data_IF_539189475745
#
_entry.id   IF_539189475745
#
_cell.length_a   1.000
_cell.length_b   1.000
_cell.length_c   1.000
_cell.angle_alpha   90.00
_cell.angle_beta   90.00
_cell.angle_gamma   90.00
#
_symmetry.space_group_name_H-M   'P 1'
#
loop_
_entity.id
_entity.type
_entity.pdbx_description
1 polymer ?
#
# COMPACT_ATOMS: atom_id res chain seq x y z
N UNK A 1 1.18 4.41 -10.32
CA UNK A 1 0.95 3.70 -9.03
C UNK A 1 -0.15 3.22 -8.97
N UNK A 2 -0.27 2.34 -7.97
CA UNK A 2 -1.38 1.16 -7.70
C UNK A 2 -1.79 1.00 -6.39
N UNK A 3 -3.12 1.93 -6.12
CA UNK A 3 -3.32 1.63 -4.74
C UNK A 3 -4.81 0.18 -4.78
N UNK A 4 -5.22 0.18 -3.16
CA UNK A 4 -6.51 -0.64 -3.29
C UNK A 4 -7.66 -0.14 -3.36
N UNK A 5 -7.63 1.50 -3.75
CA UNK A 5 -9.24 2.25 -4.05
C UNK A 5 -8.38 3.68 -4.61
N UNK A 6 -9.32 3.55 -5.68
CA UNK A 6 -8.95 5.37 -6.17
C UNK A 6 -10.25 6.34 -5.49
N UNK A 7 -11.25 5.32 -4.61
CA UNK A 7 -12.17 6.33 -4.12
C UNK A 7 -12.29 6.49 -2.81
N UNK A 8 -12.96 7.02 -1.70
CA UNK A 8 -12.38 7.50 -0.28
C UNK A 8 -11.60 8.52 -0.14
N UNK A 9 -11.84 9.02 1.45
CA UNK A 9 -10.90 10.18 1.96
C UNK A 9 -9.62 9.70 1.80
N UNK A 10 -9.25 8.64 2.29
CA UNK A 10 -8.05 8.23 2.81
C UNK A 10 -6.76 8.21 1.14
N UNK A 11 -7.83 7.62 0.47
CA UNK A 11 -7.20 7.22 -0.81
C UNK A 11 -6.57 8.40 -1.58
N UNK A 12 -8.10 9.80 -1.43
CA UNK A 12 -7.54 11.10 -2.22
C UNK A 12 -6.54 11.43 -1.24
N UNK A 13 -5.79 11.24 0.00
CA UNK A 13 -5.15 12.33 0.92
C UNK A 13 -3.90 11.72 0.28
N UNK A 14 -3.61 10.09 0.09
CA UNK A 14 -2.73 9.63 -0.16
C UNK A 14 -2.19 9.67 -1.58
N UNK A 15 -2.75 9.55 -2.74
CA UNK A 15 -2.75 10.33 -4.23
C UNK A 15 -1.91 12.12 -3.99
N UNK A 16 -2.88 13.06 -2.93
CA UNK A 16 -1.94 14.09 -3.16
C UNK A 16 -1.24 14.65 -2.52
N UNK A 17 -0.60 14.06 -1.26
CA UNK A 17 0.17 13.08 -0.68
C UNK A 17 1.81 13.14 -1.81
N UNK A 18 1.41 12.24 -2.59
CA UNK A 18 2.22 11.74 -3.53
C UNK A 18 2.26 12.75 -4.69
N UNK A 19 1.10 13.93 -5.02
CA UNK A 19 1.38 14.67 -6.59
C UNK A 19 2.04 15.88 -5.75
N UNK A 20 2.14 16.27 -4.56
CA UNK A 20 2.82 17.03 -3.64
C UNK A 20 4.36 16.80 -3.91
N UNK A 21 4.26 15.81 -3.15
CA UNK A 21 5.85 15.49 -3.18
C UNK A 21 6.64 15.18 -4.41
N UNK A 22 6.05 14.53 -5.68
CA UNK A 22 6.47 14.77 -7.00
C UNK A 22 6.48 16.61 -7.44
N UNK A 23 5.92 17.00 -7.04
CA UNK A 23 5.79 18.78 -7.39
C UNK A 23 7.63 19.16 -7.08
N UNK A 24 7.13 18.78 -5.35
CA UNK A 24 8.48 19.21 -4.80
C UNK A 24 9.89 18.50 -5.13
N UNK A 25 10.50 17.34 -5.74
CA UNK A 25 11.33 17.01 -6.35
C UNK A 25 11.54 17.60 -7.71
N UNK A 26 10.59 18.19 -8.33
CA UNK A 26 10.53 18.64 -9.76
C UNK A 26 11.15 19.85 -9.47
N UNK A 27 10.67 20.31 -8.62
CA UNK A 27 11.34 21.95 -8.02
C UNK A 27 12.96 21.67 -7.53
N UNK A 28 12.63 21.01 -6.71
CA UNK A 28 14.25 20.64 -6.19
C UNK A 28 15.49 20.43 -6.84
N UNK A 29 14.87 19.77 -7.58
CA UNK A 29 15.60 19.14 -8.94
C UNK A 29 16.07 19.83 -10.13
N UNK A 30 14.97 21.09 -10.10
CA UNK A 30 15.01 21.68 -11.71
C UNK A 30 14.23 21.12 -12.71
N UNK A 31 13.28 19.99 -12.23
CA UNK A 31 13.05 19.39 -13.45
C UNK A 31 12.34 20.38 -14.31
N UNK A 32 12.60 20.34 -15.70
CA UNK A 32 11.12 21.02 -16.58
C UNK A 32 11.45 19.91 -17.59
N UNK A 33 9.97 20.22 -18.79
CA UNK A 33 9.34 19.20 -19.84
C UNK A 33 9.34 17.97 -19.44
N UNK A 34 9.84 17.06 -20.40
CA UNK A 34 10.42 15.48 -20.51
C UNK A 34 11.24 15.43 -19.40
N UNK A 35 12.30 15.86 -18.64
CA UNK A 35 12.85 15.50 -17.83
C UNK A 35 12.04 15.11 -16.29
N UNK A 36 10.77 15.81 -16.20
CA UNK A 36 10.04 15.82 -14.72
C UNK A 36 9.62 15.06 -15.00
N UNK A 37 9.63 14.01 -13.44
CA UNK A 37 8.93 13.17 -12.83
C UNK A 37 7.35 13.23 -12.97
N UNK A 38 6.89 12.59 -13.33
CA UNK A 38 5.56 12.39 -13.64
C UNK A 38 4.81 10.72 -12.98
N UNK A 39 3.77 11.02 -12.67
CA UNK A 39 2.73 9.97 -11.68
C UNK A 39 1.51 9.48 -12.41
N UNK A 40 0.81 8.63 -12.69
CA UNK A 40 -0.36 8.33 -12.73
C UNK A 40 -0.99 7.46 -11.13
N UNK A 41 -2.50 7.79 -10.82
CA UNK A 41 -2.66 7.09 -9.16
C UNK A 41 -4.28 6.06 -10.21
N UNK A 42 -3.95 4.93 -10.19
CA UNK A 42 -4.57 4.03 -10.47
C UNK A 42 -4.97 2.75 -9.44
N UNK A 43 -6.54 2.15 -9.71
CA UNK A 43 -6.91 1.05 -8.87
C UNK A 43 -8.36 1.09 -8.75
N UNK A 44 -8.59 0.06 -8.34
CA UNK A 44 -10.19 -0.13 -8.40
C UNK A 44 -11.00 0.49 -7.13
N UNK A 45 -12.56 0.93 -7.83
CA UNK A 45 -13.33 1.43 -7.10
C UNK A 45 -13.86 1.30 -5.79
N UNK A 46 -13.42 -0.34 -5.33
CA UNK A 46 -13.85 -1.14 -3.77
C UNK A 46 -12.11 -1.68 -3.54
N UNK A 47 -11.93 -1.46 -2.39
CA UNK A 47 -10.45 -2.12 -2.10
C UNK A 47 -10.52 -4.05 -1.90
N UNK A 48 -11.61 -4.36 -1.94
CA UNK A 48 -12.29 -5.74 -2.07
C UNK A 48 -11.43 -6.36 -3.86
N UNK A 49 -11.82 -5.30 -4.53
CA UNK A 49 -11.84 -5.85 -6.52
C UNK A 49 -10.33 -6.16 -6.73
N UNK A 50 -9.98 -7.10 -5.61
CA UNK A 50 -8.46 -7.19 -6.11
C UNK A 50 -8.05 -8.47 -7.62
N UNK A 51 -9.06 -8.84 -8.11
CA UNK A 51 -9.33 -9.36 -9.92
C UNK A 51 -9.20 -7.62 -10.64
N UNK A 52 -9.68 -6.88 -10.47
CA UNK A 52 -9.19 -5.21 -11.43
C UNK A 52 -8.15 -5.08 -10.82
N UNK A 53 -8.00 -4.53 -9.07
CA UNK A 53 -6.15 -4.18 -8.79
C UNK A 53 -5.18 -5.03 -9.80
N UNK A 54 -5.34 -6.46 -10.20
CA UNK A 54 -4.28 -7.73 -10.72
C UNK A 54 -4.06 -6.53 -11.81
N UNK A 55 -5.35 -6.88 -13.02
CA UNK A 55 -5.62 -6.35 -14.27
C UNK A 55 -4.88 -4.57 -14.58
N UNK A 56 -5.22 -3.75 -13.34
CA UNK A 56 -4.46 -2.91 -13.14
C UNK A 56 -3.34 -2.46 -13.27
N UNK A 57 -2.34 -3.67 -12.41
CA UNK A 57 -1.10 -3.69 -12.50
C UNK A 57 -0.79 -4.45 -14.23
N UNK A 58 -1.23 -5.42 -14.29
CA UNK A 58 -0.79 -5.76 -15.57
C UNK A 58 -0.60 -4.74 -16.66
N UNK A 59 -1.95 -3.69 -16.58
CA UNK A 59 -1.97 -2.61 -17.76
C UNK A 59 -1.02 -1.71 -17.22
N UNK A 60 -0.32 -1.45 -16.00
CA UNK A 60 0.61 -0.37 -15.63
C UNK A 60 2.14 -0.89 -15.80
N UNK A 61 2.16 -2.27 -15.86
CA UNK A 61 3.77 -3.14 -16.16
C UNK A 61 3.41 -2.72 -17.60
N UNK A 62 2.74 -2.83 -18.77
CA UNK A 62 3.02 -3.04 -20.27
C UNK A 62 3.41 -1.25 -20.91
N UNK A 63 2.66 -0.29 -20.03
CA UNK A 63 3.38 1.09 -20.29
C UNK A 63 5.10 1.12 -19.81
N UNK A 64 5.23 0.49 -19.56
CA UNK A 64 7.17 0.14 -18.39
C UNK A 64 7.54 1.14 -18.16
N UNK A 65 6.70 1.21 -16.45
CA UNK A 65 7.47 2.72 -16.09
C UNK A 65 9.08 2.51 -15.43
N UNK A 66 9.27 3.80 -14.70
CA UNK A 66 10.56 3.58 -14.05
C UNK A 66 10.56 2.80 -13.26
N UNK A 67 8.81 3.32 -12.46
CA UNK A 67 8.91 2.37 -11.13
C UNK A 67 7.71 2.25 -10.74
N UNK A 68 7.22 1.17 -10.60
CA UNK A 68 5.89 0.49 -9.96
C UNK A 68 5.76 0.84 -8.64
N UNK A 69 4.49 1.75 -7.54
CA UNK A 69 4.48 1.57 -6.82
C UNK A 69 3.28 1.07 -6.36
N UNK A 70 2.83 0.33 -5.39
CA UNK A 70 2.16 -0.64 -4.89
C UNK A 70 1.51 -0.77 -3.66
N UNK A 71 -0.05 -0.79 -3.60
CA UNK A 71 -0.72 -0.90 -1.86
C UNK A 71 -1.59 -2.20 -2.37
N UNK A 72 -0.80 -3.31 -1.94
CA UNK A 72 -1.88 -4.71 -2.21
C UNK A 72 -2.86 -4.64 -1.59
N UNK A 73 -4.05 -5.13 -2.36
CA UNK A 73 -5.66 -5.74 -2.13
C UNK A 73 -5.60 -6.59 -1.25
N UNK A 74 -4.47 -7.72 -1.46
CA UNK A 74 -4.27 -9.27 -1.76
C UNK A 74 -2.88 -9.45 -1.39
N UNK A 75 -2.66 -9.55 -0.04
CA UNK A 75 -0.75 -9.88 -0.43
C UNK A 75 -0.32 -10.66 -1.03
N UNK A 76 -1.19 -12.05 -1.50
CA UNK A 76 -0.27 -13.30 -1.99
C UNK A 76 -0.63 -12.96 -3.61
N UNK A 77 -1.91 -12.58 -4.16
CA UNK A 77 -2.62 -12.87 -5.48
C UNK A 77 -1.85 -12.15 -6.61
N UNK A 78 -0.82 -10.64 -6.24
CA UNK A 78 -0.27 -9.88 -6.88
C UNK A 78 1.18 -10.48 -7.45
N UNK A 79 1.23 -11.51 -6.92
CA UNK A 79 2.82 -12.16 -7.36
C UNK A 79 3.67 -12.69 -8.31
N UNK A 80 3.03 -12.84 -8.94
CA UNK A 80 2.88 -13.45 -10.86
C UNK A 80 3.29 -11.95 -11.31
N UNK A 81 2.24 -10.92 -10.87
CA UNK A 81 2.30 -9.73 -11.66
C UNK A 81 3.76 -8.84 -11.34
N UNK A 82 4.32 -9.14 -10.58
CA UNK A 82 5.34 -8.61 -9.28
C UNK A 82 6.73 -9.46 -10.11
N UNK A 83 6.40 -10.37 -10.30
CA UNK A 83 7.45 -11.48 -11.16
C UNK A 83 7.89 -10.64 -12.16
N UNK A 84 6.35 -10.12 -13.21
CA UNK A 84 6.55 -9.73 -14.40
C UNK A 84 7.03 -8.08 -14.36
N UNK A 85 6.80 -7.52 -13.53
CA UNK A 85 7.73 -6.13 -13.13
C UNK A 85 8.98 -6.58 -12.83
N UNK A 86 9.44 -7.05 -12.37
CA UNK A 86 10.75 -7.17 -11.86
C UNK A 86 11.68 -7.99 -13.09
N UNK A 87 11.20 -8.95 -14.08
CA UNK A 87 11.71 -9.53 -14.87
C UNK A 87 11.99 -8.39 -16.43
N UNK A 88 11.08 -7.61 -16.45
CA UNK A 88 11.15 -6.53 -17.36
C UNK A 88 12.04 -5.27 -16.76
N UNK A 89 12.62 -5.67 -15.26
CA UNK A 89 13.50 -4.91 -14.20
C UNK A 89 12.84 -3.40 -14.19
N UNK A 90 11.72 -3.21 -14.03
CA UNK A 90 10.79 -2.55 -13.18
C UNK A 90 10.85 -2.55 -11.97
N UNK A 91 11.75 -1.88 -10.62
CA UNK A 91 11.53 -1.91 -9.66
C UNK A 91 10.39 -1.29 -8.59
N UNK A 92 9.90 -2.30 -8.00
CA UNK A 92 8.85 -2.15 -7.29
C UNK A 92 9.06 -1.47 -5.47
N UNK A 93 8.28 -0.34 -5.22
CA UNK A 93 7.86 -0.13 -4.05
C UNK A 93 6.21 -0.41 -3.29
N UNK A 94 6.64 -1.12 -2.52
CA UNK A 94 5.33 -1.05 -1.29
C UNK A 94 5.41 0.12 -0.94
N UNK A 95 3.64 0.45 -0.61
CA UNK A 95 3.27 1.85 0.48
C UNK A 95 2.25 0.83 1.17
N UNK A 96 1.46 1.47 2.18
CA UNK A 96 0.05 1.11 2.89
C UNK A 96 0.19 -0.43 3.32
N UNK A 97 0.10 -1.25 2.75
CA UNK A 97 -0.21 -2.98 2.56
C UNK A 97 0.88 -3.21 2.01
N UNK A 98 2.18 -4.14 2.44
CA UNK A 98 2.73 -4.86 1.97
C UNK A 98 2.49 -6.29 1.00
N UNK A 99 3.38 -6.61 0.09
CA UNK A 99 3.07 -8.21 -0.21
C UNK A 99 3.42 -9.29 0.56
N UNK A 100 3.45 -10.68 0.18
CA UNK A 100 4.14 -11.81 1.30
C UNK A 100 5.54 -11.91 0.63
N UNK A 101 5.47 -11.59 -0.61
CA UNK A 101 7.30 -12.23 -0.95
C UNK A 101 7.84 -10.43 -1.15
N UNK A 102 8.86 -10.55 -0.42
CA UNK A 102 9.52 -9.15 -0.11
C UNK A 102 10.21 -9.33 -0.79
N UNK A 103 11.05 -10.27 -1.23
CA UNK A 103 12.34 -9.71 -2.18
C UNK A 103 11.26 -9.09 -3.56
N UNK A 104 10.79 -9.44 -4.24
CA UNK A 104 9.99 -8.66 -5.00
C UNK A 104 9.77 -7.17 -5.00
N UNK A 105 10.25 -6.53 -3.88
CA UNK A 105 9.62 -5.47 -3.18
C UNK A 105 11.41 -4.40 -2.99
N UNK A 106 11.97 -3.49 -3.62
CA UNK A 106 13.00 -3.23 -3.30
C UNK A 106 12.84 -1.91 -1.82
N UNK A 107 11.71 -1.43 -1.82
CA UNK A 107 11.37 -0.75 -0.18
C UNK A 107 9.81 -1.00 -0.03
N UNK A 108 9.50 -0.91 1.35
CA UNK A 108 8.09 -0.96 1.93
C UNK A 108 8.39 0.95 2.28
N UNK A 109 7.20 1.56 2.38
CA UNK A 109 6.60 2.82 2.84
C UNK A 109 5.50 2.31 3.86
N UNK A 110 5.04 2.52 5.00
CA UNK A 110 4.01 2.28 6.04
C UNK A 110 4.07 2.42 6.93
N UNK A 111 2.77 2.23 8.00
CA UNK A 111 2.69 2.27 9.09
C UNK A 111 2.96 1.15 9.91
N UNK A 112 3.66 1.09 10.82
CA UNK A 112 4.32 0.33 12.10
C UNK A 112 2.96 -0.74 12.57
N UNK A 113 1.95 -1.67 11.68
CA UNK A 113 0.94 -1.65 12.20
C UNK A 113 1.03 -2.20 13.51
N UNK A 114 1.93 -3.82 13.65
CA UNK A 114 2.17 -4.86 14.70
C UNK A 114 2.31 -3.67 16.09
N UNK A 115 3.47 -2.66 15.39
CA UNK A 115 3.54 -1.52 16.98
C UNK A 115 2.23 -0.88 17.52
N UNK A 116 1.18 -0.64 16.33
CA UNK A 116 -0.20 0.34 16.59
C UNK A 116 -1.26 -0.87 17.15
N UNK A 117 -1.04 -1.75 16.76
CA UNK A 117 -1.89 -3.33 17.20
C UNK A 117 -1.67 -3.00 18.52
N UNK A 118 -0.06 -3.09 19.09
CA UNK A 118 0.25 -3.43 20.42
C UNK A 118 -0.37 -1.99 21.17
N UNK A 119 -0.38 -1.11 20.96
CA UNK A 119 -0.71 0.29 21.76
C UNK A 119 -1.93 0.56 21.57
N UNK A 120 -2.86 0.29 20.83
CA UNK A 120 -4.39 0.01 20.91
C UNK A 120 -4.90 -1.08 22.02
N UNK A 121 -4.04 -2.28 22.23
CA UNK A 121 -4.16 -3.25 23.00
C UNK A 121 -3.96 -2.81 24.23
N UNK A 122 -2.87 -2.01 24.42
CA UNK A 122 -2.68 -1.59 25.96
C UNK A 122 -3.52 -0.70 26.16
N UNK A 123 -3.55 0.46 25.36
CA UNK A 123 -4.70 1.05 25.99
C UNK A 123 -6.44 0.73 26.24
N UNK A 124 -6.37 0.10 25.47
CA UNK A 124 -7.87 -0.89 25.89
C UNK A 124 -8.02 -1.80 26.92
N UNK A 125 -6.65 -2.52 27.69
CA UNK A 125 -6.53 -3.24 28.44
C UNK A 125 -6.32 -2.26 29.83
N UNK A 126 -5.67 -1.27 29.86
CA UNK A 126 -5.48 -0.30 30.63
C UNK A 126 -6.64 0.39 30.99
N UNK A 127 -7.68 0.89 30.19
CA UNK A 127 -8.98 1.25 30.24
C UNK A 127 -10.09 0.58 31.29
N UNK A 128 -10.31 -0.77 30.52
CA UNK A 128 -10.63 -2.10 30.94
C UNK A 128 -10.22 -2.68 32.46
N UNK A 129 -9.22 -1.75 33.17
CA UNK A 129 -8.61 -2.34 34.44
C UNK A 129 -7.67 -4.01 34.47
N UNK A 130 -7.42 -4.07 33.12
CA UNK A 130 -6.50 -5.21 32.45
C UNK A 130 -7.98 -6.95 32.75
N UNK A 131 -9.20 -6.49 32.91
CA UNK A 131 -9.69 -7.62 32.86
C UNK A 131 -11.48 -7.28 31.94
N UNK A 132 -11.35 -8.39 31.36
CA UNK A 132 -12.89 -7.81 30.79
C UNK A 132 -13.14 -8.60 29.56
N UNK A 133 -14.09 -8.83 28.40
CA UNK A 133 -14.07 -9.16 27.21
C UNK A 133 -14.01 -7.75 25.71
N UNK A 134 -12.72 -8.35 24.53
CA UNK A 134 -12.98 -7.28 24.23
C UNK A 134 -13.70 -7.90 22.77
N UNK A 135 -14.02 -7.02 21.76
CA UNK A 135 -14.65 -7.56 20.57
C UNK A 135 -13.65 -6.99 19.61
N UNK A 136 -13.40 -7.53 18.63
CA UNK A 136 -12.42 -7.31 17.09
C UNK A 136 -13.36 -7.80 16.44
N UNK A 137 -13.48 -6.42 15.31
CA UNK A 137 -14.16 -6.89 14.28
C UNK A 137 -13.02 -5.87 13.16
N UNK A 138 -12.72 -6.98 12.22
CA UNK A 138 -11.65 -6.65 11.02
C UNK A 138 -12.44 -6.87 9.79
N UNK A 139 -12.40 -5.81 8.72
CA UNK A 139 -13.09 -5.65 7.19
C UNK A 139 -12.24 -6.56 6.53
N UNK A 140 -11.15 -6.67 6.16
CA UNK A 140 -9.96 -7.23 5.38
C UNK A 140 -9.31 -8.12 5.82
N UNK A 141 -9.23 -9.60 6.00
CA UNK A 141 -8.12 -10.09 6.64
C UNK A 141 -6.94 -10.81 6.12
N UNK A 142 -7.28 -10.72 4.29
CA UNK A 142 -6.04 -11.16 3.69
C UNK A 142 -5.10 -9.97 3.03
N UNK A 143 -4.88 -8.57 3.70
CA UNK A 143 -4.45 -7.24 3.64
C UNK A 143 -3.28 -7.27 4.86
N UNK A 144 -2.24 -7.51 4.02
CA UNK A 144 -1.01 -7.46 5.32
C UNK A 144 -1.43 -6.38 6.54
N UNK A 145 -1.31 -4.71 6.48
CA UNK A 145 -1.82 -3.94 7.46
C UNK A 145 -2.44 -4.38 8.16
N UNK A 146 -3.64 -5.39 8.16
CA UNK A 146 -4.91 -5.70 9.05
C UNK A 146 -4.32 -6.82 9.57
N UNK A 147 -3.52 -7.60 9.04
CA UNK A 147 -3.24 -8.90 9.93
C UNK A 147 -1.93 -7.98 10.93
N UNK A 148 -1.41 -7.72 10.22
CA UNK A 148 -0.17 -7.02 11.41
C UNK A 148 -1.01 -6.45 12.42
N UNK A 149 -2.28 -5.51 12.37
CA UNK A 149 -2.75 -4.74 13.33
C UNK A 149 -3.63 -6.40 14.11
N UNK A 150 -3.85 -7.12 13.72
CA UNK A 150 -4.36 -8.34 14.62
C UNK A 150 -3.59 -8.96 15.56
N UNK A 151 -1.97 -9.25 15.48
CA UNK A 151 -1.06 -9.79 16.28
C UNK A 151 -0.96 -8.85 17.51
N UNK A 152 -2.17 -8.55 18.41
CA UNK A 152 -2.55 -7.99 19.73
C UNK A 152 -2.61 -9.21 20.44
N UNK A 153 -1.63 -9.36 20.88
CA UNK A 153 -1.61 -10.32 22.05
C UNK A 153 -1.87 -9.31 23.28
N UNK A 154 -3.01 -9.59 23.72
CA UNK A 154 -3.80 -9.04 25.18
C UNK A 154 -3.90 -10.22 25.96
#
# INVERSE_FOLDING_TARGET
>A
MVSKCVKGEYWKMVKKGMEDAVKEINKAYGYKKDDQITMTFEGPDNEEDVETQINTIDAVIAENPDVLCISASDMDSCEAQLEAAKENGIPVIAFDSNVAEKKLVKAYRGTDNVQVGKMAAYQLGSALGKMGKVAVFSAQQKTKSVQDLSLIHI
#
